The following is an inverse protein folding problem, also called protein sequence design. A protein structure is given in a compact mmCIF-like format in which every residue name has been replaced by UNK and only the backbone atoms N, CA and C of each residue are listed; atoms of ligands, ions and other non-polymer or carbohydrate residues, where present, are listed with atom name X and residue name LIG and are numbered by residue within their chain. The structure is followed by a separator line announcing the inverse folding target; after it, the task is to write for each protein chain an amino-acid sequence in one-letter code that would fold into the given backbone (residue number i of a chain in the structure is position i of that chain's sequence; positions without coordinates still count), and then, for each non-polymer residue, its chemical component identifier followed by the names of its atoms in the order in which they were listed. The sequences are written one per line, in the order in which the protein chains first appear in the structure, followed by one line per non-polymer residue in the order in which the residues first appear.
data_IF_208395320995
#
_entry.id   IF_208395320995
#
_cell.length_a   1.000
_cell.length_b   1.000
_cell.length_c   1.000
_cell.angle_alpha   90.00
_cell.angle_beta   90.00
_cell.angle_gamma   90.00
#
_symmetry.space_group_name_H-M   'P 1'
#
loop_
_entity.id
_entity.type
_entity.pdbx_description
1 polymer ?
#
# COMPACT_ATOMS: atom_id res chain seq x y z
N UNK A 1 -0.23 17.55 -0.26
CA UNK A 1 0.03 17.32 -1.36
C UNK A 1 -0.88 17.40 -2.56
N UNK A 2 -2.04 16.98 -2.51
CA UNK A 2 -3.34 17.17 -3.32
C UNK A 2 -3.63 17.98 -4.11
N UNK A 3 -3.34 19.30 -3.56
CA UNK A 3 -3.42 20.73 -4.65
C UNK A 3 -2.30 21.11 -5.31
N UNK A 4 -1.00 20.80 -5.09
CA UNK A 4 0.23 20.85 -5.64
C UNK A 4 -0.17 19.81 -6.83
N UNK A 5 -0.54 18.83 -6.85
CA UNK A 5 -0.90 17.67 -8.08
C UNK A 5 -1.75 18.51 -9.31
N UNK A 6 -3.15 19.21 -8.38
CA UNK A 6 -4.23 19.90 -9.46
C UNK A 6 -3.50 21.29 -9.68
N UNK A 7 -2.85 21.91 -9.20
CA UNK A 7 -2.48 22.78 -9.73
C UNK A 7 -1.29 23.29 -10.26
N UNK A 8 -0.32 22.62 -10.41
CA UNK A 8 0.80 22.69 -10.83
C UNK A 8 1.18 21.15 -11.90
N UNK A 9 0.65 20.28 -11.63
CA UNK A 9 1.38 18.74 -11.97
C UNK A 9 0.65 18.07 -13.03
N UNK A 10 -0.82 18.11 -12.67
CA UNK A 10 -2.18 18.32 -13.63
C UNK A 10 -1.67 19.04 -15.15
N UNK A 11 -1.91 20.59 -14.89
CA UNK A 11 -1.49 20.99 -16.27
C UNK A 11 -0.45 20.91 -17.26
N UNK A 12 0.86 20.81 -16.41
CA UNK A 12 2.14 20.38 -16.84
C UNK A 12 1.99 19.04 -17.78
N UNK A 13 1.33 17.99 -17.42
CA UNK A 13 0.90 16.91 -17.84
C UNK A 13 0.15 17.05 -19.24
N UNK A 14 -0.67 18.28 -18.82
CA UNK A 14 -1.84 18.55 -20.15
C UNK A 14 -1.12 19.18 -21.07
N UNK A 15 -0.16 20.19 -21.00
CA UNK A 15 0.72 20.41 -22.10
C UNK A 15 1.56 19.48 -22.62
N UNK A 16 2.69 18.50 -21.33
CA UNK A 16 3.67 18.20 -22.25
C UNK A 16 3.05 16.84 -22.87
N UNK A 17 1.64 16.55 -23.12
CA UNK A 17 1.39 15.38 -23.71
C UNK A 17 0.43 15.62 -24.43
N UNK A 18 -0.07 17.02 -24.62
CA UNK A 18 -1.74 17.49 -25.49
C UNK A 18 -2.52 17.03 -25.48
N UNK A 19 -3.11 16.90 -23.87
CA UNK A 19 -4.29 15.68 -23.49
C UNK A 19 -5.60 16.75 -23.69
N UNK A 20 -6.20 16.67 -24.49
CA UNK A 20 -7.42 17.51 -24.97
C UNK A 20 -8.68 16.81 -24.67
N UNK A 21 -8.80 15.83 -23.39
CA UNK A 21 -10.06 15.24 -22.48
C UNK A 21 -9.52 15.59 -20.82
N UNK A 22 -9.99 15.94 -20.69
CA UNK A 22 -9.57 15.41 -18.98
C UNK A 22 -9.60 14.65 -18.30
N UNK A 23 -10.51 13.53 -18.43
CA UNK A 23 -10.48 12.04 -17.82
C UNK A 23 -9.11 11.59 -18.10
N UNK A 24 -8.78 11.81 -19.09
CA UNK A 24 -7.51 11.09 -19.77
C UNK A 24 -6.33 11.73 -19.01
N UNK A 25 -6.79 12.26 -17.54
CA UNK A 25 -5.05 12.88 -17.57
C UNK A 25 -5.11 11.80 -16.36
N UNK A 26 -3.91 11.18 -16.14
CA UNK A 26 -3.19 9.98 -15.13
C UNK A 26 -2.92 10.75 -13.97
N UNK A 27 -4.66 10.05 -12.90
CA UNK A 27 -4.20 10.06 -11.78
C UNK A 27 -4.10 9.20 -10.63
N UNK A 28 -3.38 9.54 -9.33
CA UNK A 28 -3.55 8.65 -8.16
C UNK A 28 -4.51 7.67 -7.93
N UNK A 29 -5.06 6.78 -8.05
CA UNK A 29 -5.64 5.69 -7.44
C UNK A 29 -5.89 5.40 -6.44
N UNK A 30 -4.12 4.82 -5.57
CA UNK A 30 -4.28 4.51 -4.30
C UNK A 30 -2.43 4.03 -4.04
N UNK A 31 -2.69 4.03 -2.60
CA UNK A 31 -1.21 3.81 -2.31
C UNK A 31 -1.08 2.44 -1.64
N UNK A 32 -0.38 1.40 -2.30
CA UNK A 32 -0.45 0.51 -1.09
C UNK A 32 0.77 0.26 -0.58
N UNK A 33 0.83 -0.16 0.90
CA UNK A 33 1.61 -0.20 1.99
C UNK A 33 1.83 -1.76 2.07
N UNK A 34 3.07 -2.44 1.78
CA UNK A 34 3.07 -3.91 2.27
C UNK A 34 4.35 -4.00 3.24
N UNK A 35 4.03 -4.75 3.73
CA UNK A 35 5.37 -5.20 4.87
C UNK A 35 5.30 -6.67 4.79
N UNK A 36 6.53 -7.09 4.75
CA UNK A 36 6.68 -8.77 4.61
C UNK A 36 7.65 -9.02 5.79
N UNK A 37 6.56 -10.44 6.64
CA UNK A 37 7.29 -10.31 7.72
C UNK A 37 7.62 -11.72 7.54
N UNK A 38 8.73 -11.86 7.31
CA UNK A 38 9.73 -13.19 7.22
C UNK A 38 9.33 -14.14 8.44
N UNK A 39 10.15 -13.45 9.69
CA UNK A 39 9.85 -14.43 11.05
C UNK A 39 8.47 -14.67 11.06
N UNK A 40 7.15 -14.32 10.77
CA UNK A 40 6.02 -14.35 11.16
C UNK A 40 5.65 -15.77 11.07
N UNK A 41 6.52 -16.65 10.60
CA UNK A 41 6.22 -18.20 10.70
C UNK A 41 6.51 -18.56 11.93
N UNK A 42 7.66 -17.73 12.65
CA UNK A 42 7.68 -18.30 13.55
C UNK A 42 7.95 -17.33 15.13
N UNK A 43 7.50 -16.66 14.53
CA UNK A 43 7.12 -15.38 15.55
C UNK A 43 6.00 -14.90 15.60
N UNK A 44 4.79 -15.41 15.84
CA UNK A 44 3.66 -14.24 15.54
C UNK A 44 3.61 -12.96 16.63
N UNK A 45 4.37 -12.82 17.36
CA UNK A 45 4.61 -11.39 18.32
C UNK A 45 5.12 -10.10 17.60
N UNK A 46 5.88 -10.87 16.57
CA UNK A 46 6.55 -10.06 15.32
C UNK A 46 5.71 -9.50 14.04
N UNK A 47 4.68 -10.03 13.81
CA UNK A 47 3.38 -9.68 12.71
C UNK A 47 2.78 -8.96 13.91
N UNK A 48 2.26 -8.65 14.71
CA UNK A 48 1.53 -7.86 15.83
C UNK A 48 2.41 -6.82 16.02
N UNK A 49 3.20 -6.48 16.27
CA UNK A 49 4.23 -5.58 16.32
C UNK A 49 4.21 -4.62 14.67
N UNK A 50 4.31 -5.27 13.77
CA UNK A 50 4.32 -4.68 12.42
C UNK A 50 3.15 -4.40 12.30
N UNK A 51 2.13 -5.14 12.31
CA UNK A 51 0.48 -4.66 11.89
C UNK A 51 0.84 -3.31 12.92
N UNK A 52 0.77 -3.19 14.03
CA UNK A 52 0.63 -2.18 14.71
C UNK A 52 1.35 -0.64 14.28
N UNK A 53 2.72 -0.90 14.30
CA UNK A 53 3.35 -0.17 13.75
C UNK A 53 2.86 0.41 11.71
N UNK A 54 2.58 -0.45 11.36
CA UNK A 54 1.66 0.13 9.99
C UNK A 54 0.14 0.76 10.02
N UNK A 55 -0.17 0.20 11.17
CA UNK A 55 -1.06 1.04 11.84
C UNK A 55 -1.34 2.75 12.60
N UNK A 56 -0.11 2.60 13.12
CA UNK A 56 0.41 4.23 13.29
C UNK A 56 0.79 4.89 12.54
N UNK A 57 1.94 4.47 11.60
CA UNK A 57 2.25 5.15 10.46
C UNK A 57 1.05 5.56 9.61
N UNK A 58 0.14 4.94 9.26
CA UNK A 58 -0.45 5.11 7.90
C UNK A 58 -1.95 5.55 8.58
N UNK A 59 -2.25 5.51 9.41
CA UNK A 59 -3.10 6.36 10.28
C UNK A 59 -4.93 4.74 10.05
N UNK A 60 -4.29 3.80 9.39
CA UNK A 60 -5.44 2.97 9.33
C UNK A 60 -5.08 1.50 9.40
N UNK A 61 -6.09 1.10 10.29
CA UNK A 61 -5.58 -0.52 10.56
C UNK A 61 -5.23 -1.15 9.48
N UNK A 62 -4.00 -1.70 9.70
CA UNK A 62 -3.34 -3.12 8.79
C UNK A 62 -3.93 -4.15 8.44
N UNK A 63 -4.00 -4.94 7.16
CA UNK A 63 -5.02 -6.22 7.02
C UNK A 63 -3.56 -7.10 6.89
N UNK A 64 -3.99 -8.25 7.88
CA UNK A 64 -3.08 -9.30 7.52
C UNK A 64 -2.96 -9.94 6.61
N UNK A 65 -1.90 -10.31 5.70
CA UNK A 65 -1.54 -11.23 4.74
C UNK A 65 -1.51 -12.45 5.07
N UNK A 66 -2.12 -13.38 4.20
CA UNK A 66 -1.81 -15.21 4.53
C UNK A 66 -1.20 -15.80 3.29
N UNK A 67 -0.13 -16.17 3.07
CA UNK A 67 -0.07 -17.04 2.36
C UNK A 67 -0.87 -18.12 1.59
N UNK A 68 -0.87 -17.65 0.04
CA UNK A 68 -1.54 -18.62 -0.94
C UNK A 68 -1.12 -20.11 -1.85
N UNK A 69 -0.03 -19.69 -1.57
CA UNK A 69 0.91 -21.62 -1.62
C UNK A 69 1.57 -22.05 -0.52
N UNK A 70 1.80 -22.96 -0.39
CA UNK A 70 2.08 -24.02 0.28
C UNK A 70 3.82 -23.56 -0.47
N UNK A 71 4.98 -23.92 0.51
CA UNK A 71 6.32 -23.39 -0.47
C UNK A 71 7.10 -24.16 0.95
N UNK A 72 7.55 -25.35 0.73
CA UNK A 72 8.45 -26.37 1.69
C UNK A 72 9.96 -25.49 1.99
N UNK A 73 11.05 -24.94 0.69
CA UNK A 73 11.84 -24.14 0.91
C UNK A 73 11.77 -22.92 1.79
N UNK A 74 10.46 -22.08 1.86
CA UNK A 74 10.21 -20.89 2.98
C UNK A 74 9.50 -21.89 4.26
N UNK A 75 9.42 -22.88 4.48
CA UNK A 75 8.72 -23.58 5.35
C UNK A 75 7.26 -22.80 5.89
N UNK A 76 6.83 -22.41 4.77
CA UNK A 76 5.29 -22.07 4.67
C UNK A 76 4.63 -22.55 4.34
N UNK A 77 3.43 -22.64 5.28
CA UNK A 77 1.95 -23.29 4.25
C UNK A 77 0.68 -22.68 4.13
N UNK A 78 -0.06 -23.19 3.14
CA UNK A 78 -1.35 -22.05 2.71
C UNK A 78 -2.23 -21.50 3.97
N UNK A 79 -2.73 -20.54 3.88
CA UNK A 79 -3.18 -19.66 5.23
C UNK A 79 -2.42 -19.12 6.19
N UNK A 80 -1.05 -19.47 6.34
CA UNK A 80 -0.63 -18.36 7.78
C UNK A 80 -0.11 -17.49 7.03
N UNK A 81 -0.27 -16.95 8.57
CA UNK A 81 0.08 -15.35 8.26
C UNK A 81 1.93 -14.87 7.72
N UNK A 82 2.56 -14.43 7.23
CA UNK A 82 3.31 -14.30 6.49
C UNK A 82 3.75 -12.62 6.19
N UNK A 83 2.93 -11.44 6.41
CA UNK A 83 2.60 -9.88 6.90
C UNK A 83 1.71 -9.28 6.66
N UNK A 84 1.89 -8.00 6.79
CA UNK A 84 0.64 -6.82 7.22
C UNK A 84 0.78 -6.15 5.38
N UNK A 85 -0.49 -5.75 5.11
CA UNK A 85 -0.92 -4.43 4.34
C UNK A 85 -1.68 -3.40 4.89
N UNK A 86 -1.45 -2.03 4.29
CA UNK A 86 -2.25 -0.92 4.18
C UNK A 86 -2.91 -0.82 2.73
N UNK A 87 -3.74 -0.38 2.46
CA UNK A 87 -4.33 0.11 1.25
C UNK A 87 -5.25 1.73 1.98
N UNK A 88 -4.20 2.48 1.39
CA UNK A 88 -4.91 3.74 1.09
C UNK A 88 -5.44 4.67 0.06
N UNK A 89 -6.21 5.05 -0.06
CA UNK A 89 -7.42 5.76 -0.65
C UNK A 89 -7.75 7.15 -0.71
N UNK A 90 -8.08 8.34 -1.29
CA UNK A 90 -8.71 8.99 -1.63
C UNK A 90 -7.98 10.08 -0.57
N UNK A 91 -8.18 11.01 0.54
CA UNK A 91 -7.36 11.71 1.30
C UNK A 91 -6.18 11.23 2.41
N UNK A 92 -6.38 10.42 2.77
CA UNK A 92 -5.62 9.69 3.76
C UNK A 92 -4.81 8.92 2.32
N UNK A 93 -4.22 8.63 1.28
CA UNK A 93 -3.43 8.73 0.10
C UNK A 93 -2.36 10.11 0.02
N UNK A 94 -3.44 10.91 -0.02
CA UNK A 94 -2.37 12.36 -0.62
C UNK A 94 -1.68 12.95 0.92
N UNK A 95 -1.97 12.46 2.32
CA UNK A 95 -1.75 12.55 3.29
C UNK A 95 -0.69 12.27 4.02
N UNK A 96 -1.12 10.89 3.32
CA UNK A 96 0.74 9.72 4.18
C UNK A 96 1.58 10.50 2.76
#
# INVERSE_FOLDING_TARGET
MRDRYKEEVAPNLKEKFGIENPMRMPGLEKIVVNMGVGEAVVNSRALDGAMEDLSRITGQKAQLRRARKSIAGFKIREGMPVGARVTLRGEHMWEF
#
